data_IF_247902138705
#
_entry.id   IF_247902138705
#
_cell.length_a   1.000
_cell.length_b   1.000
_cell.length_c   1.000
_cell.angle_alpha   90.00
_cell.angle_beta   90.00
_cell.angle_gamma   90.00
#
_symmetry.space_group_name_H-M   'P 1'
#
loop_
_entity.id
_entity.type
_entity.pdbx_description
1 polymer ?
#
# COMPACT_ATOMS: atom_id res chain seq x y z
N UNK A 1 10.30 -6.43 -18.03
CA UNK A 1 8.90 -5.72 -18.65
C UNK A 1 8.54 -7.65 -18.93
N UNK A 2 7.52 -7.54 -18.56
CA UNK A 2 6.27 -8.75 -19.16
C UNK A 2 5.86 -8.12 -20.11
N UNK A 3 6.72 -8.30 -21.45
CA UNK A 3 5.82 -7.68 -22.96
C UNK A 3 4.51 -7.98 -23.28
N UNK A 4 3.77 -7.69 -23.60
CA UNK A 4 2.31 -7.16 -24.04
C UNK A 4 1.25 -7.14 -22.65
N UNK A 5 1.31 -6.29 -21.67
CA UNK A 5 0.25 -5.69 -20.78
C UNK A 5 0.08 -4.01 -20.88
N UNK A 6 1.47 -3.57 -21.28
CA UNK A 6 0.91 -2.10 -21.21
C UNK A 6 -0.50 -0.98 -22.12
N UNK A 7 -0.93 -1.57 -22.63
CA UNK A 7 -1.95 -1.75 -23.61
C UNK A 7 -3.45 -1.13 -22.66
N UNK A 8 -3.63 -1.71 -21.51
CA UNK A 8 -4.86 -0.98 -20.77
C UNK A 8 -4.21 0.06 -19.74
N UNK A 9 -3.51 0.25 -19.41
CA UNK A 9 -2.85 1.71 -18.16
C UNK A 9 -1.80 2.67 -18.80
N UNK A 10 -2.51 3.77 -18.00
CA UNK A 10 -2.05 4.93 -18.61
C UNK A 10 -0.86 5.52 -17.48
N UNK A 11 0.47 5.55 -17.18
CA UNK A 11 0.95 6.43 -16.70
C UNK A 11 0.54 8.43 -16.53
N UNK A 12 0.51 8.82 -15.58
CA UNK A 12 -0.23 10.35 -15.06
C UNK A 12 0.78 10.68 -14.06
N UNK A 13 0.10 12.30 -13.56
CA UNK A 13 1.04 12.73 -12.90
C UNK A 13 -0.15 13.74 -12.53
N UNK A 14 -0.14 14.32 -11.29
CA UNK A 14 -0.81 15.69 -10.74
C UNK A 14 0.20 16.31 -9.69
N UNK A 15 0.17 17.70 -9.71
CA UNK A 15 0.79 18.76 -8.82
C UNK A 15 0.31 18.47 -7.52
N UNK A 16 0.63 18.18 -6.43
CA UNK A 16 0.43 18.33 -5.12
C UNK A 16 0.22 19.78 -4.32
N UNK A 17 -0.47 19.80 -3.74
CA UNK A 17 -0.55 21.92 -3.09
C UNK A 17 1.06 22.19 -2.60
N UNK A 18 2.21 20.96 -2.17
CA UNK A 18 3.62 22.03 -2.20
C UNK A 18 4.26 21.67 -3.39
N UNK A 19 4.07 21.46 -4.38
CA UNK A 19 4.38 21.52 -6.12
C UNK A 19 5.26 20.31 -6.33
N UNK A 20 4.91 19.44 -5.34
CA UNK A 20 5.53 17.74 -5.46
C UNK A 20 4.84 17.33 -6.89
N UNK A 21 4.97 16.52 -7.92
CA UNK A 21 4.41 15.49 -8.80
C UNK A 21 4.74 14.52 -8.11
N UNK A 22 3.11 14.10 -7.86
CA UNK A 22 2.94 13.29 -7.92
C UNK A 22 2.38 11.95 -9.13
N UNK A 23 3.36 10.84 -8.90
CA UNK A 23 3.20 9.52 -10.31
C UNK A 23 1.91 8.94 -9.81
N UNK A 24 0.78 8.28 -11.07
CA UNK A 24 0.00 7.24 -10.86
C UNK A 24 -0.14 6.76 -12.04
N UNK A 25 -1.25 5.33 -11.97
CA UNK A 25 -1.14 4.76 -12.78
C UNK A 25 -2.73 4.49 -13.15
N UNK A 26 -3.48 4.25 -14.09
CA UNK A 26 -4.40 4.72 -14.09
C UNK A 26 -4.97 3.09 -15.30
N UNK A 27 -6.41 2.46 -14.92
CA UNK A 27 -7.04 1.92 -16.11
C UNK A 27 -8.39 1.93 -15.61
N UNK A 28 -8.50 3.11 -16.65
CA UNK A 28 -10.10 3.58 -16.48
C UNK A 28 -10.69 2.85 -18.43
N UNK A 29 -11.71 2.49 -17.92
CA UNK A 29 -12.45 1.70 -18.87
C UNK A 29 -13.54 2.09 -18.93
N UNK A 30 -14.58 1.05 -19.44
CA UNK A 30 -16.05 1.18 -19.53
C UNK A 30 -16.93 0.31 -18.11
N UNK A 31 -15.86 0.57 -17.40
CA UNK A 31 -16.32 -0.06 -15.94
C UNK A 31 -17.62 0.42 -14.91
N UNK A 32 -18.47 -0.40 -15.00
CA UNK A 32 -19.78 -0.31 -14.11
C UNK A 32 -19.30 -0.50 -12.70
N UNK A 33 -18.23 -1.00 -12.21
CA UNK A 33 -18.08 -1.14 -11.01
C UNK A 33 -17.49 0.48 -10.20
N UNK A 34 -16.89 -0.05 -8.95
CA UNK A 34 -16.64 1.31 -7.89
C UNK A 34 -15.11 1.32 -8.55
N UNK A 35 -14.53 2.92 -7.89
CA UNK A 35 -12.90 3.27 -8.34
C UNK A 35 -12.32 2.44 -6.99
N UNK A 36 -11.29 1.67 -7.30
CA UNK A 36 -10.67 1.39 -6.81
C UNK A 36 -8.93 1.94 -6.68
N UNK A 37 -8.41 2.82 -5.69
CA UNK A 37 -6.89 3.68 -5.44
C UNK A 37 -6.10 3.08 -4.50
N UNK A 38 -5.00 2.37 -5.22
CA UNK A 38 -4.13 1.48 -4.59
C UNK A 38 -3.05 2.14 -4.18
N UNK A 39 -2.43 2.07 -2.84
CA UNK A 39 -1.22 2.43 -1.84
C UNK A 39 -0.30 1.28 -1.61
N UNK A 40 0.97 1.30 -2.47
CA UNK A 40 2.19 0.18 -2.64
C UNK A 40 2.83 -0.08 -1.40
N UNK A 41 3.59 -1.01 -1.06
CA UNK A 41 4.18 -1.10 0.05
C UNK A 41 5.49 -0.53 -0.09
N UNK A 42 6.36 -0.85 1.40
CA UNK A 42 7.85 0.41 1.32
C UNK A 42 8.61 0.02 0.29
N UNK A 43 8.96 -1.43 -0.32
CA UNK A 43 10.02 -1.12 -1.34
C UNK A 43 9.18 -1.31 -2.73
N UNK A 44 8.12 -1.64 -3.04
CA UNK A 44 7.70 -1.68 -4.17
C UNK A 44 6.94 -0.18 -4.82
N UNK A 45 6.30 -0.67 -6.10
CA UNK A 45 6.33 0.68 -6.45
C UNK A 45 5.17 0.45 -7.41
N UNK A 46 4.57 1.09 -8.28
CA UNK A 46 3.51 1.04 -9.32
C UNK A 46 3.06 -0.16 -10.39
N UNK A 47 5.14 -0.26 -10.56
CA UNK A 47 5.02 -1.40 -11.50
C UNK A 47 4.64 -2.81 -11.00
N UNK A 48 4.89 -2.56 -9.90
CA UNK A 48 4.65 -4.39 -8.83
C UNK A 48 3.22 -4.52 -8.73
N UNK A 49 1.90 -3.73 -9.32
CA UNK A 49 0.88 -3.90 -8.99
C UNK A 49 -0.15 -3.58 -10.73
N UNK A 50 0.51 -3.92 -11.85
CA UNK A 50 -0.09 -3.99 -13.51
C UNK A 50 -0.62 -4.85 -13.39
N UNK A 51 -0.27 -6.29 -13.36
CA UNK A 51 -1.16 -7.70 -13.10
C UNK A 51 -1.89 -7.95 -12.51
N UNK A 52 -2.40 -6.90 -11.62
CA UNK A 52 -3.44 -6.86 -9.94
C UNK A 52 -4.18 -6.08 -10.76
N UNK A 53 -3.72 -4.61 -11.74
CA UNK A 53 -4.55 -3.77 -11.93
C UNK A 53 -5.39 -3.90 -13.06
N UNK A 54 -4.86 -4.68 -14.16
CA UNK A 54 -5.44 -4.92 -15.23
C UNK A 54 -6.60 -6.05 -14.95
N UNK A 55 -6.29 -7.09 -14.15
CA UNK A 55 -7.26 -7.86 -13.92
C UNK A 55 -8.26 -7.53 -13.26
N UNK A 56 -8.32 -6.35 -12.14
CA UNK A 56 -9.53 -5.50 -11.52
C UNK A 56 -10.04 -5.03 -12.75
N UNK A 57 -9.82 -4.50 -13.54
CA UNK A 57 -10.01 -3.15 -14.62
C UNK A 57 -10.74 -3.81 -15.92
N UNK A 58 -10.46 -5.29 -15.95
CA UNK A 58 -11.05 -6.44 -16.40
C UNK A 58 -12.49 -7.07 -16.00
N UNK A 59 -12.63 -6.71 -14.25
CA UNK A 59 -13.64 -6.93 -13.55
C UNK A 59 -14.37 -5.83 -13.52
N UNK A 60 -13.93 -4.66 -14.47
CA UNK A 60 -15.27 -3.37 -14.18
C UNK A 60 -14.80 -2.43 -13.21
N UNK A 61 -13.74 -3.01 -12.42
CA UNK A 61 -13.14 -1.04 -11.86
C UNK A 61 -12.52 -0.25 -12.33
N UNK A 62 -12.42 0.91 -11.82
CA UNK A 62 -12.18 1.96 -12.46
C UNK A 62 -10.25 1.88 -10.90
N UNK A 63 -9.18 2.07 -12.03
CA UNK A 63 -8.68 1.41 -11.09
C UNK A 63 -6.92 2.83 -11.39
N UNK A 64 -7.10 3.20 -9.90
CA UNK A 64 -5.82 4.15 -9.75
C UNK A 64 -4.62 3.79 -8.46
N UNK A 65 -3.36 3.21 -8.98
CA UNK A 65 -2.02 2.90 -8.46
C UNK A 65 -1.56 4.22 -8.27
N UNK A 66 -1.91 4.60 -7.11
CA UNK A 66 -0.83 6.40 -6.83
C UNK A 66 1.08 5.97 -6.18
N UNK A 67 1.82 6.20 -6.70
CA UNK A 67 3.48 6.25 -6.81
C UNK A 67 3.34 7.13 -5.01
N UNK A 68 4.05 6.66 -3.99
CA UNK A 68 4.40 7.71 -2.45
C UNK A 68 5.53 8.16 -3.24
N UNK A 69 5.21 9.53 -3.28
CA UNK A 69 6.81 10.16 -3.49
C UNK A 69 8.29 9.61 -2.26
N UNK A 70 9.19 9.75 -2.83
CA UNK A 70 10.64 9.41 -2.95
C UNK A 70 10.68 7.46 -2.84
N UNK A 71 9.95 7.01 -4.20
CA UNK A 71 9.70 5.87 -4.12
C UNK A 71 9.40 5.71 -5.67
N UNK A 72 10.00 4.28 -6.59
CA UNK A 72 9.61 4.21 -7.67
C UNK A 72 10.25 5.24 -8.74
N UNK A 73 9.36 5.69 -9.53
CA UNK A 73 10.11 6.84 -10.76
C UNK A 73 9.67 8.25 -10.30
N UNK A 74 9.24 8.36 -8.94
CA UNK A 74 9.28 9.39 -8.38
C UNK A 74 10.41 9.87 -8.59
N UNK A 75 10.70 11.24 -8.86
CA UNK A 75 11.57 12.11 -8.93
C UNK A 75 12.19 13.22 -7.47
N UNK A 76 10.65 13.34 -6.44
CA UNK A 76 11.36 13.85 -5.39
C UNK A 76 12.08 12.52 -4.30
N UNK A 77 13.39 13.38 -3.26
CA UNK A 77 13.84 13.13 -2.21
C UNK A 77 13.81 11.49 -1.87
N UNK A 78 14.19 10.26 -2.91
CA UNK A 78 14.11 9.12 -2.99
C UNK A 78 14.47 8.67 -1.14
N UNK A 79 13.60 7.72 -0.85
CA UNK A 79 13.30 6.64 0.21
C UNK A 79 13.86 8.00 1.48
N UNK A 80 13.22 9.92 1.37
CA UNK A 80 13.15 10.34 2.35
C UNK A 80 11.37 10.87 2.20
N UNK A 81 11.18 11.49 3.62
CA UNK A 81 9.74 11.77 4.08
C UNK A 81 9.87 12.66 4.98
N UNK A 82 9.46 14.16 5.18
CA UNK A 82 9.80 15.40 6.65
C UNK A 82 9.16 14.92 7.72
N UNK A 83 7.75 14.17 6.76
CA UNK A 83 6.41 13.78 8.04
C UNK A 83 5.49 12.76 7.19
N UNK A 84 5.16 11.64 8.05
CA UNK A 84 4.62 10.89 7.09
C UNK A 84 2.86 11.37 7.27
N UNK A 85 2.43 12.88 7.78
CA UNK A 85 1.41 13.18 7.17
C UNK A 85 1.41 14.11 6.01
N UNK A 86 2.43 14.32 5.41
CA UNK A 86 2.52 14.55 4.10
C UNK A 86 1.99 13.57 3.26
N UNK A 87 2.31 12.31 3.02
CA UNK A 87 1.74 11.13 2.59
C UNK A 87 0.55 11.13 2.79
N UNK A 88 -0.42 11.50 4.16
CA UNK A 88 -1.99 11.38 3.94
C UNK A 88 -2.61 12.25 3.03
N UNK A 89 -1.61 13.79 2.87
CA UNK A 89 -2.30 14.36 2.20
C UNK A 89 -2.19 13.88 0.56
N UNK A 90 -1.36 13.79 0.14
CA UNK A 90 -1.26 13.06 -0.85
C UNK A 90 -2.08 12.10 -1.57
N UNK A 91 -2.47 11.35 -0.27
CA UNK A 91 -3.42 10.60 -0.83
C UNK A 91 -4.78 11.01 -0.81
N UNK A 92 -5.08 11.41 0.11
CA UNK A 92 -6.08 12.91 -0.01
C UNK A 92 -6.40 13.97 -1.11
N UNK A 93 -5.09 14.48 -1.89
CA UNK A 93 -5.33 15.17 -2.89
C UNK A 93 -5.81 13.87 -4.53
N UNK A 94 -5.12 12.92 -4.23
CA UNK A 94 -5.38 11.75 -5.39
C UNK A 94 -6.94 11.30 -5.23
N UNK A 95 -7.53 11.17 -3.69
CA UNK A 95 -9.11 10.47 -3.92
C UNK A 95 -10.00 11.62 -3.86
N UNK A 96 -9.76 12.78 -3.82
CA UNK A 96 -10.41 13.49 -4.15
C UNK A 96 -10.34 14.19 -5.65
N UNK A 97 -9.25 13.97 -6.45
CA UNK A 97 -8.86 13.87 -7.92
C UNK A 97 -10.29 12.91 -8.68
N UNK A 98 -9.70 11.62 -8.19
CA UNK A 98 -10.58 10.52 -8.67
C UNK A 98 -11.94 10.60 -8.43
N UNK A 99 -12.64 11.05 -7.63
CA UNK A 99 -13.76 11.45 -6.97
C UNK A 99 -14.21 12.14 -7.58
N UNK A 100 -14.09 13.52 -7.93
CA UNK A 100 -14.36 14.51 -9.37
C UNK A 100 -14.53 13.81 -10.02
N UNK A 101 -13.95 12.43 -10.78
CA UNK A 101 -13.33 12.09 -12.09
C UNK A 101 -14.98 10.63 -11.96
N UNK A 102 -15.15 10.45 -11.23
CA UNK A 102 -16.34 9.26 -11.12
C UNK A 102 -17.24 9.84 -10.30
N UNK A 103 -18.09 11.09 -10.19
CA UNK A 103 -19.01 11.18 -9.39
C UNK A 103 -19.58 10.22 -9.26
N UNK A 104 -20.74 10.02 -8.17
CA UNK A 104 -21.48 8.85 -8.05
C UNK A 104 -21.48 7.50 -7.65
N UNK A 105 -19.83 7.23 -7.84
CA UNK A 105 -19.41 5.75 -7.24
C UNK A 105 -18.65 6.07 -6.33
N UNK A 106 -19.09 4.36 -5.75
CA UNK A 106 -18.17 3.92 -4.77
C UNK A 106 -16.56 3.74 -4.78
N UNK A 107 -15.38 4.59 -3.32
CA UNK A 107 -14.24 4.68 -3.55
C UNK A 107 -13.74 3.89 -2.57
N UNK A 108 -13.07 3.03 -3.07
CA UNK A 108 -12.20 1.73 -2.23
C UNK A 108 -10.76 2.21 -2.09
N UNK A 109 -10.52 2.12 -1.09
CA UNK A 109 -8.95 2.35 -0.69
C UNK A 109 -8.17 1.27 -0.57
N UNK A 110 -6.98 0.61 -1.18
CA UNK A 110 -6.62 -0.68 -1.02
C UNK A 110 -5.09 -0.21 -0.96
N UNK A 111 -4.43 -0.39 0.13
CA UNK A 111 -3.12 -0.53 0.75
C UNK A 111 -2.43 -2.29 0.49
N UNK A 112 -1.22 -2.34 0.21
CA UNK A 112 -0.29 -3.29 0.81
C UNK A 112 0.52 -3.19 1.52
N UNK A 113 0.91 -4.15 2.65
CA UNK A 113 1.45 -4.10 3.88
C UNK A 113 1.91 -2.26 4.15
N UNK A 114 3.16 -1.73 3.89
CA UNK A 114 3.19 -0.59 4.75
C UNK A 114 2.37 0.36 4.04
N UNK A 115 1.82 0.12 2.61
CA UNK A 115 1.06 1.07 2.09
C UNK A 115 -0.70 1.19 3.33
N UNK A 116 -0.71 0.15 3.78
CA UNK A 116 -1.84 -0.30 4.90
C UNK A 116 -1.92 0.62 5.85
N UNK A 117 -0.49 0.91 6.12
CA UNK A 117 -0.40 2.43 7.17
C UNK A 117 -1.17 2.98 6.78
N UNK A 118 -0.66 3.75 5.91
CA UNK A 118 -1.06 5.32 4.72
C UNK A 118 -3.05 4.91 4.84
N UNK A 119 -3.27 3.77 3.95
CA UNK A 119 -4.47 3.58 3.95
C UNK A 119 -5.43 3.71 5.26
N UNK A 120 -5.15 3.24 6.25
CA UNK A 120 -5.40 3.20 7.90
C UNK A 120 -6.01 4.49 8.30
N UNK A 121 -4.70 5.44 7.82
CA UNK A 121 -4.53 6.45 8.88
C UNK A 121 -4.89 7.99 8.34
N UNK A 122 -5.14 7.29 6.75
CA UNK A 122 -6.42 8.28 5.92
C UNK A 122 -7.66 8.42 6.33
N UNK A 123 -8.06 6.99 6.29
CA UNK A 123 -9.49 6.38 6.63
C UNK A 123 -9.98 6.74 8.23
N UNK A 124 -8.93 6.83 9.17
CA UNK A 124 -9.49 7.45 10.51
C UNK A 124 -9.84 8.99 10.40
N UNK A 125 -9.18 9.73 9.85
CA UNK A 125 -9.44 11.21 9.52
C UNK A 125 -10.02 11.49 8.26
N UNK A 126 -10.38 10.65 7.14
CA UNK A 126 -11.00 11.38 6.19
C UNK A 126 -12.19 9.70 5.64
N UNK A 127 -12.63 9.13 6.13
CA UNK A 127 -13.48 7.99 5.69
C UNK A 127 -14.47 8.58 5.33
N UNK A 128 -15.37 9.81 5.34
CA UNK A 128 -16.08 10.53 4.15
C UNK A 128 -15.80 10.44 3.28
N UNK A 129 -14.63 10.48 2.83
CA UNK A 129 -13.94 10.96 1.08
C UNK A 129 -13.84 8.94 0.52
N UNK A 130 -14.01 7.89 1.58
CA UNK A 130 -14.46 6.77 0.90
C UNK A 130 -15.01 5.83 1.30
N UNK A 131 -15.70 4.72 0.97
CA UNK A 131 -16.62 3.69 1.11
C UNK A 131 -16.20 2.44 1.84
N UNK A 132 -14.67 2.37 1.68
CA UNK A 132 -14.27 0.93 2.37
C UNK A 132 -12.92 1.32 2.03
N UNK A 133 -12.33 0.15 2.88
CA UNK A 133 -10.90 -0.26 3.20
C UNK A 133 -10.35 -1.82 2.42
N UNK A 134 -9.74 -1.91 1.43
CA UNK A 134 -8.91 -3.38 0.99
C UNK A 134 -7.78 -3.00 1.70
N UNK A 135 -7.51 -4.00 2.43
CA UNK A 135 -6.21 -4.09 3.01
C UNK A 135 -5.17 -5.63 3.09
N UNK A 136 -3.79 -5.31 2.40
CA UNK A 136 -3.78 -6.33 1.82
C UNK A 136 -2.16 -6.92 2.53
N UNK A 137 -2.01 -7.92 3.46
CA UNK A 137 -0.88 -8.35 4.20
C UNK A 137 -0.57 -7.04 5.40
N UNK A 138 -1.29 -6.21 5.95
CA UNK A 138 -0.81 -5.14 6.02
C UNK A 138 -0.18 -5.41 7.95
N UNK A 139 0.75 -4.31 7.36
CA UNK A 139 2.39 -4.21 8.07
C UNK A 139 1.58 -3.33 9.51
N UNK A 140 0.98 -4.34 10.55
CA UNK A 140 0.58 -3.85 11.84
C UNK A 140 1.37 -4.33 13.04
N UNK A 141 2.03 -5.60 12.73
CA UNK A 141 2.95 -6.10 13.65
C UNK A 141 4.04 -6.70 12.05
N UNK A 142 5.20 -6.86 12.38
CA UNK A 142 6.13 -6.93 11.69
C UNK A 142 7.34 -8.22 12.21
N UNK A 143 7.71 -9.01 11.36
CA UNK A 143 8.33 -10.28 12.36
C UNK A 143 9.59 -9.92 11.76
N UNK A 144 10.15 -8.83 10.72
CA UNK A 144 11.61 -8.29 10.63
C UNK A 144 11.51 -6.92 10.93
N UNK A 145 12.72 -6.37 11.72
CA UNK A 145 13.01 -5.37 12.16
C UNK A 145 14.51 -4.78 11.93
N UNK A 146 14.86 -3.57 12.07
CA UNK A 146 16.18 -3.37 12.93
C UNK A 146 16.65 -3.72 13.79
N UNK A 147 18.32 -4.19 13.75
CA UNK A 147 18.58 -4.44 14.96
C UNK A 147 18.41 -3.14 15.92
N UNK A 148 18.89 -3.84 17.38
CA UNK A 148 18.69 -2.49 18.29
C UNK A 148 19.92 -1.92 17.93
N UNK A 149 21.11 -1.94 17.48
CA UNK A 149 21.94 -0.73 17.31
C UNK A 149 21.78 0.22 16.61
N UNK A 150 21.16 -0.06 15.00
CA UNK A 150 20.64 0.45 14.09
C UNK A 150 19.62 1.19 14.40
N UNK A 151 18.35 1.00 14.95
CA UNK A 151 17.49 1.32 15.84
C UNK A 151 17.92 2.84 16.90
N UNK A 152 18.87 2.74 17.50
CA UNK A 152 19.20 3.63 18.48
C UNK A 152 20.14 4.64 17.22
N UNK A 153 20.72 4.09 15.83
CA UNK A 153 21.28 4.72 15.32
C UNK A 153 20.76 5.77 14.50
N UNK A 154 19.04 5.28 14.23
CA UNK A 154 17.95 5.73 12.97
C UNK A 154 17.79 6.78 14.52
N UNK A 155 17.55 6.72 15.77
CA UNK A 155 16.63 7.85 16.59
C UNK A 155 18.00 9.06 16.63
N UNK A 156 19.26 8.65 16.62
CA UNK A 156 20.55 10.28 16.75
C UNK A 156 20.60 10.35 15.76
N UNK A 157 20.47 9.79 14.38
CA UNK A 157 20.54 10.03 12.73
C UNK A 157 19.52 11.02 12.79
N UNK A 158 18.03 11.03 13.08
CA UNK A 158 17.22 11.41 12.71
C UNK A 158 17.83 12.82 13.40
N UNK A 159 18.18 13.32 14.38
CA UNK A 159 18.55 14.45 15.04
C UNK A 159 19.71 15.44 14.38
N UNK A 160 20.58 14.69 14.24
CA UNK A 160 21.95 14.79 13.65
C UNK A 160 22.15 14.89 11.83
N UNK A 161 21.39 14.00 11.57
CA UNK A 161 21.71 13.82 10.09
C UNK A 161 20.38 13.01 9.41
N UNK A 162 19.26 13.55 9.17
CA UNK A 162 17.85 12.80 9.14
C UNK A 162 18.13 12.37 7.81
N UNK A 163 18.73 12.66 6.71
CA UNK A 163 19.20 12.00 5.45
C UNK A 163 19.99 10.78 5.29
N UNK A 164 20.80 10.66 6.41
CA UNK A 164 21.83 9.68 6.34
C UNK A 164 20.89 7.69 6.07
N UNK A 165 21.32 7.27 5.09
CA UNK A 165 20.78 6.15 4.66
C UNK A 165 20.83 4.79 5.56
N UNK A 166 19.68 3.64 5.76
CA UNK A 166 19.65 2.63 6.32
C UNK A 166 19.14 1.71 5.41
N UNK A 167 19.28 0.57 5.40
CA UNK A 167 19.03 -0.27 4.62
C UNK A 167 17.79 -1.19 4.68
N UNK A 168 16.76 -1.28 4.02
CA UNK A 168 15.45 -1.68 4.61
C UNK A 168 16.04 -2.89 4.47
N UNK A 169 15.25 -4.07 5.70
CA UNK A 169 15.52 -5.00 6.44
C UNK A 169 14.49 -6.21 5.98
N UNK A 170 14.74 -6.06 4.57
CA UNK A 170 13.59 -7.30 3.70
C UNK A 170 13.94 -7.81 2.94
N UNK A 171 14.56 -9.06 2.51
CA UNK A 171 14.90 -10.30 1.82
C UNK A 171 13.81 -10.71 0.63
N UNK A 172 14.58 -10.91 -0.80
CA UNK A 172 13.40 -10.62 -2.18
C UNK A 172 12.75 -12.12 -2.31
N UNK A 173 13.47 -13.45 -1.52
CA UNK A 173 12.28 -14.28 -1.27
C UNK A 173 11.30 -14.55 0.15
N UNK A 174 11.13 -13.22 0.74
CA UNK A 174 10.23 -13.31 1.58
C UNK A 174 9.06 -12.78 1.02
N UNK A 175 8.78 -11.89 -0.48
CA UNK A 175 7.63 -11.16 -0.82
C UNK A 175 6.65 -12.92 -1.53
N UNK A 176 7.39 -13.50 -2.15
CA UNK A 176 7.04 -15.07 -3.02
C UNK A 176 8.07 -16.00 -2.55
N UNK A 177 6.74 -17.20 -3.25
CA UNK A 177 7.68 -18.46 -3.15
C UNK A 177 7.88 -18.34 -4.93
N UNK A 178 7.29 -17.89 -5.98
CA UNK A 178 7.40 -17.87 -7.16
C UNK A 178 8.72 -17.33 -7.85
N UNK A 179 9.61 -18.53 -8.53
CA UNK A 179 11.04 -17.72 -8.73
C UNK A 179 10.34 -16.87 -9.81
N UNK A 180 9.62 -17.01 -10.37
CA UNK A 180 9.86 -15.96 -11.64
C UNK A 180 9.93 -14.00 -11.12
N UNK A 181 8.66 -14.42 -9.98
CA UNK A 181 8.54 -13.29 -9.56
C UNK A 181 9.56 -12.99 -8.05
N UNK A 182 10.50 -13.47 -7.77
CA UNK A 182 11.58 -13.51 -6.91
C UNK A 182 12.92 -13.01 -7.95
N UNK A 183 13.07 -13.80 -9.34
CA UNK A 183 13.85 -12.78 -10.01
C UNK A 183 13.76 -11.41 -10.47
N UNK A 184 12.34 -10.78 -11.02
CA UNK A 184 11.43 -9.80 -11.50
C UNK A 184 12.30 -8.74 -10.19
N UNK A 185 11.99 -9.12 -8.80
CA UNK A 185 12.29 -8.14 -7.13
C UNK A 185 13.73 -7.71 -7.82
N UNK A 186 14.77 -9.01 -7.60
CA UNK A 186 15.51 -9.17 -7.68
C UNK A 186 16.42 -7.70 -8.82
N UNK A 187 15.66 -8.10 -10.01
CA UNK A 187 16.21 -7.20 -11.22
C UNK A 187 15.91 -5.84 -10.90
N UNK A 188 14.98 -5.02 -10.49
CA UNK A 188 14.03 -4.12 -9.93
C UNK A 188 14.51 -3.29 -9.50
N UNK A 189 15.48 -2.04 -10.79
CA UNK A 189 16.32 -1.12 -10.12
C UNK A 189 15.39 -0.06 -9.58
N UNK A 190 13.68 -0.12 -9.50
CA UNK A 190 13.08 1.22 -8.89
C UNK A 190 12.77 0.26 -7.46
N UNK A 191 13.29 -0.61 -7.30
CA UNK A 191 12.95 -0.88 -5.49
C UNK A 191 13.23 -0.12 -4.88
N UNK A 192 12.59 -0.21 -3.87
CA UNK A 192 13.56 0.81 -2.79
C UNK A 192 14.14 0.22 -1.79
N UNK A 193 15.70 0.08 -1.70
CA UNK A 193 16.26 -0.80 -0.92
C UNK A 193 16.42 -0.16 0.60
N UNK A 194 16.70 1.51 0.49
CA UNK A 194 17.52 1.85 1.03
C UNK A 194 16.33 3.36 1.67
N UNK A 195 16.33 3.93 3.16
CA UNK A 195 15.18 4.83 3.23
C UNK A 195 16.17 5.82 4.43
N UNK A 196 15.92 6.89 4.79
CA UNK A 196 16.35 7.61 5.44
C UNK A 196 16.64 7.56 7.10
N UNK A 197 17.17 7.88 7.90
CA UNK A 197 16.99 8.13 9.24
C UNK A 197 15.02 8.57 9.37
N UNK A 198 15.31 9.87 8.79
CA UNK A 198 13.73 10.17 8.93
C UNK A 198 12.53 9.46 8.45
N UNK A 199 12.59 8.57 7.33
CA UNK A 199 11.82 8.07 6.93
C UNK A 199 11.40 6.92 8.07
N UNK A 200 12.55 6.14 8.82
CA UNK A 200 12.78 5.00 9.96
C UNK A 200 11.86 5.87 10.77
N UNK A 201 12.44 6.83 11.06
CA UNK A 201 11.79 7.66 12.22
C UNK A 201 10.38 7.92 12.20
N UNK A 202 9.83 9.07 11.06
CA UNK A 202 8.29 8.94 10.78
C UNK A 202 7.36 7.39 10.76
N UNK A 203 7.97 6.17 10.20
CA UNK A 203 7.30 4.90 10.06
C UNK A 203 6.88 4.75 11.54
N UNK A 204 7.89 4.56 12.41
CA UNK A 204 7.75 4.64 13.91
C UNK A 204 6.53 5.32 14.32
N UNK A 205 6.57 6.76 13.96
CA UNK A 205 5.92 7.53 15.03
C UNK A 205 4.24 7.03 14.18
N UNK A 206 4.36 6.45 12.56
CA UNK A 206 2.79 5.98 12.24
C UNK A 206 2.81 4.70 12.64
N UNK A 207 3.15 3.87 13.14
CA UNK A 207 3.15 2.54 13.85
C UNK A 207 2.43 3.06 15.02
N UNK A 208 2.71 3.77 16.07
CA UNK A 208 2.41 3.83 17.48
C UNK A 208 0.98 4.22 17.04
N UNK A 209 0.61 5.36 16.05
CA UNK A 209 -0.23 6.12 15.70
C UNK A 209 -1.20 5.42 14.83
N UNK A 210 -1.22 4.35 14.09
CA UNK A 210 -2.18 3.03 13.09
C UNK A 210 -2.43 2.63 14.36
N UNK A 211 -2.15 2.09 15.74
CA UNK A 211 -2.22 1.04 16.40
C UNK A 211 -3.56 2.10 17.52
N UNK A 212 -3.28 3.02 17.80
CA UNK A 212 -4.16 3.89 18.59
C UNK A 212 -5.81 4.28 17.86
N UNK A 213 -5.87 4.21 16.45
CA UNK A 213 -7.12 4.86 15.51
C UNK A 213 -7.53 3.62 15.67
N UNK A 214 -6.99 2.69 15.32
CA UNK A 214 -7.59 1.48 14.72
C UNK A 214 -9.32 1.61 15.15
N UNK A 215 -9.52 2.03 16.07
CA UNK A 215 -11.49 1.80 16.61
C UNK A 215 -12.28 3.26 16.29
N UNK A 216 -11.19 4.13 15.73
CA UNK A 216 -11.75 5.00 14.52
C UNK A 216 -12.57 4.87 13.18
N UNK A 217 -12.42 3.45 13.20
CA UNK A 217 -13.03 2.61 11.43
C UNK A 217 -13.82 2.49 11.12
N UNK A 218 -14.92 3.13 10.79
CA UNK A 218 -16.49 2.50 10.85
C UNK A 218 -16.82 2.24 9.89
N UNK A 219 -15.72 2.41 8.17
CA UNK A 219 -16.41 1.80 7.06
C UNK A 219 -16.11 0.51 6.91
N UNK A 220 -16.43 -0.13 5.80
CA UNK A 220 -16.83 -1.49 5.34
C UNK A 220 -15.02 -1.51 5.85
N UNK A 221 -13.90 -2.71 5.45
CA UNK A 221 -13.11 -3.57 5.98
C UNK A 221 -12.92 -5.14 5.24
N UNK A 222 -11.99 -4.98 4.58
CA UNK A 222 -11.61 -6.36 4.05
C UNK A 222 -10.32 -6.56 3.75
N UNK A 223 -10.04 -7.74 4.56
CA UNK A 223 -8.41 -7.78 5.17
C UNK A 223 -7.69 -9.21 4.84
N UNK A 224 -6.74 -9.18 3.89
CA UNK A 224 -6.60 -10.32 3.23
C UNK A 224 -5.16 -10.79 3.28
N UNK A 225 -4.84 -11.59 4.24
CA UNK A 225 -3.81 -12.48 4.62
C UNK A 225 -3.07 -13.09 4.15
N UNK A 226 -1.64 -13.10 3.54
CA UNK A 226 -0.84 -14.50 3.10
C UNK A 226 -0.68 -15.33 4.24
N UNK A 227 -1.11 -16.81 4.35
CA UNK A 227 -0.89 -17.90 4.96
C UNK A 227 0.43 -17.63 5.89
N UNK A 228 1.26 -18.01 5.50
CA UNK A 228 2.66 -18.09 5.19
C UNK A 228 3.80 -17.44 5.47
N UNK A 229 3.33 -15.94 5.85
CA UNK A 229 3.71 -14.29 5.70
C UNK A 229 5.02 -14.68 6.51
N UNK A 230 6.19 -13.99 6.33
CA UNK A 230 7.28 -13.86 6.44
C UNK A 230 8.01 -12.94 6.49
N UNK A 231 6.77 -11.30 6.68
CA UNK A 231 7.08 -10.36 6.66
C UNK A 231 6.29 -9.68 7.72
N UNK A 232 4.90 -10.12 7.85
CA UNK A 232 4.31 -9.53 8.86
C UNK A 232 3.33 -10.73 9.68
N UNK A 233 3.34 -10.55 10.80
CA UNK A 233 2.84 -11.59 12.14
C UNK A 233 1.24 -11.33 12.22
N UNK A 234 0.56 -12.59 11.26
CA UNK A 234 -0.77 -12.42 11.10
C UNK A 234 -1.19 -12.48 12.67
N UNK A 235 -0.84 -13.32 13.67
CA UNK A 235 -1.58 -12.85 15.11
C UNK A 235 -2.01 -11.31 15.59
N UNK A 236 -0.68 -10.62 15.41
CA UNK A 236 -0.47 -9.11 15.46
C UNK A 236 -1.86 -8.45 14.76
N UNK A 237 -2.38 -8.69 13.23
CA UNK A 237 -3.23 -8.40 12.47
C UNK A 237 -4.31 -8.74 13.02
N UNK A 238 -4.66 -10.12 13.43
CA UNK A 238 -5.80 -10.71 13.71
C UNK A 238 -6.13 -9.90 15.02
N UNK A 239 -5.54 -9.68 16.22
CA UNK A 239 -5.51 -8.68 17.31
C UNK A 239 -5.75 -7.11 16.85
N UNK A 240 -5.58 -7.03 15.92
CA UNK A 240 -5.54 -5.20 15.50
C UNK A 240 -6.76 -4.89 15.01
N UNK A 241 -7.09 -6.53 13.90
CA UNK A 241 -8.42 -6.26 13.00
C UNK A 241 -9.57 -6.28 14.40
N UNK A 242 -9.37 -6.63 15.26
CA UNK A 242 -10.48 -7.37 15.91
C UNK A 242 -10.76 -5.83 16.76
N UNK A 243 -9.92 -4.94 17.04
CA UNK A 243 -10.32 -3.33 17.57
C UNK A 243 -11.00 -2.30 16.63
N UNK A 244 -10.79 -2.78 15.20
CA UNK A 244 -11.78 -1.75 14.59
C UNK A 244 -12.69 -1.50 14.78
N UNK A 245 -13.35 -0.10 14.38
CA UNK A 245 -14.31 -0.10 14.54
C UNK A 245 -15.38 -0.15 13.71
N UNK A 246 -15.39 -0.62 12.98
CA UNK A 246 -16.51 -1.19 11.54
C UNK A 246 -16.97 -2.28 12.19
N UNK A 247 -18.25 -2.05 11.83
CA UNK A 247 -19.29 -3.28 12.09
C UNK A 247 -19.15 -4.46 10.81
N UNK A 248 -19.05 -3.74 9.83
CA UNK A 248 -18.54 -4.75 8.49
C UNK A 248 -17.11 -4.89 8.06
N UNK A 249 -16.90 -5.88 8.85
CA UNK A 249 -15.17 -6.28 8.65
C UNK A 249 -14.92 -7.86 8.39
N UNK A 250 -14.36 -7.81 7.34
CA UNK A 250 -13.81 -9.46 6.59
C UNK A 250 -12.46 -9.77 6.79
N UNK A 251 -12.01 -10.78 7.35
CA UNK A 251 -10.54 -11.31 7.10
C UNK A 251 -10.61 -12.53 6.34
N UNK A 252 -9.65 -12.88 5.16
CA UNK A 252 -9.75 -13.92 4.48
C UNK A 252 -8.43 -14.26 4.53
N UNK A 253 -7.88 -15.21 4.82
CA UNK A 253 -6.73 -16.13 4.69
C UNK A 253 -6.47 -16.88 3.74
N UNK A 254 -5.22 -16.55 2.86
CA UNK A 254 -4.64 -17.49 1.90
C UNK A 254 -3.51 -18.75 2.04
N UNK A 255 -4.07 -19.91 2.52
CA UNK A 255 -3.15 -20.92 3.04
C UNK A 255 -1.90 -20.80 2.01
N UNK A 256 -0.60 -20.97 2.49
CA UNK A 256 0.18 -21.68 1.76
C UNK A 256 0.96 -20.50 0.77
N UNK A 257 0.10 -19.56 0.81
CA UNK A 257 1.19 -17.97 0.61
C UNK A 257 2.22 -17.16 1.07
N UNK A 258 3.22 -16.42 0.41
CA UNK A 258 4.15 -15.49 1.01
C UNK A 258 3.90 -14.44 0.43
N UNK A 259 3.91 -13.21 1.62
CA UNK A 259 3.63 -11.96 1.46
C UNK A 259 2.89 -11.22 0.65
N UNK A 260 3.32 -11.60 -0.59
CA UNK A 260 2.91 -10.39 -1.69
C UNK A 260 1.80 -11.05 -2.39
N UNK A 261 0.53 -11.39 -1.90
CA UNK A 261 -0.64 -12.07 -2.71
C UNK A 261 -0.77 -11.60 -4.11
N UNK A 262 -0.40 -10.52 -4.46
CA UNK A 262 -0.21 -9.79 -5.78
C UNK A 262 0.48 -10.76 -6.76
N UNK A 263 1.42 -12.22 -6.03
CA UNK A 263 2.24 -12.63 -6.61
C UNK A 263 1.96 -13.80 -6.88
N UNK A 264 1.60 -14.44 -5.65
CA UNK A 264 0.57 -15.58 -5.24
C UNK A 264 -0.70 -15.95 -6.12
N UNK A 265 -1.58 -15.60 -5.38
CA UNK A 265 -3.32 -15.77 -5.91
C UNK A 265 -3.48 -14.80 -6.40
N UNK A 266 -3.29 -14.18 -7.53
CA UNK A 266 -3.67 -12.82 -8.11
C UNK A 266 -5.06 -12.69 -8.28
N UNK A 267 -5.62 -13.76 -9.54
CA UNK A 267 -6.60 -13.84 -9.99
C UNK A 267 -7.48 -14.08 -8.65
N UNK A 268 -7.36 -15.12 -7.29
CA UNK A 268 -7.68 -15.26 -6.79
C UNK A 268 -8.71 -14.35 -5.49
N UNK A 269 -7.36 -13.40 -5.42
CA UNK A 269 -7.55 -12.25 -4.37
C UNK A 269 -8.35 -10.84 -5.33
N UNK A 270 -8.26 -11.22 -7.03
CA UNK A 270 -8.93 -10.12 -7.55
C UNK A 270 -10.45 -10.71 -7.48
N UNK A 271 -10.52 -11.79 -7.64
CA UNK A 271 -11.93 -12.52 -7.93
C UNK A 271 -13.15 -12.24 -6.27
N UNK A 272 -11.93 -12.31 -5.39
CA UNK A 272 -12.69 -11.95 -3.61
C UNK A 272 -12.79 -10.75 -3.56
N UNK A 273 -11.98 -9.69 -4.22
CA UNK A 273 -12.39 -8.44 -4.19
C UNK A 273 -13.58 -7.74 -4.56
N UNK A 274 -13.81 -8.38 -5.82
CA UNK A 274 -15.04 -8.39 -7.20
C UNK A 274 -16.39 -9.09 -6.00
N UNK A 275 -16.10 -9.74 -5.61
CA UNK A 275 -17.62 -10.65 -4.68
C UNK A 275 -17.94 -9.82 -3.17
N UNK A 276 -16.57 -9.25 -2.60
CA UNK A 276 -16.75 -8.71 -1.99
C UNK A 276 -17.56 -6.86 -1.46
N UNK A 277 -17.16 -6.39 -2.55
CA UNK A 277 -17.78 -5.46 -3.43
C UNK A 277 -19.10 -5.42 -3.87
N UNK A 278 -19.28 -6.43 -4.44
CA UNK A 278 -21.07 -6.84 -4.33
C UNK A 278 -21.88 -6.79 -3.30
N UNK A 279 -21.03 -7.29 -2.13
CA UNK A 279 -22.12 -7.32 -0.62
C UNK A 279 -22.21 -6.07 -0.01
N UNK A 280 -21.04 -4.98 -0.46
CA UNK A 280 -20.90 -3.49 0.57
C UNK A 280 -21.76 -2.20 -0.04
#
# INVERSE_FOLDING_TARGET
MLEGVDALSQLKQFTARDGTQIFYREWVGRGHRSVIVYLHGLESHLGWFIDTGNLLNKKGFHVYAVERRGSGISKAERGHIESFLVLIEDVKEAVELFRSQHSGKKIYLMGLCWGCKIAVTFAAYHQDLIDGLILVSPAVRTRVSLPLRQKVDVIFSNIARPKKLFDVPLEDHMFTKNPKYIEFIKKDELKLKKVTARFFFETGKMNFHFNSIAHKIHIPVLTLLAGEDLIVDNEGVKKWFARLGSKDKTIKIYPGCYHSLQFEKTKDVVNYIADWEERN
#
